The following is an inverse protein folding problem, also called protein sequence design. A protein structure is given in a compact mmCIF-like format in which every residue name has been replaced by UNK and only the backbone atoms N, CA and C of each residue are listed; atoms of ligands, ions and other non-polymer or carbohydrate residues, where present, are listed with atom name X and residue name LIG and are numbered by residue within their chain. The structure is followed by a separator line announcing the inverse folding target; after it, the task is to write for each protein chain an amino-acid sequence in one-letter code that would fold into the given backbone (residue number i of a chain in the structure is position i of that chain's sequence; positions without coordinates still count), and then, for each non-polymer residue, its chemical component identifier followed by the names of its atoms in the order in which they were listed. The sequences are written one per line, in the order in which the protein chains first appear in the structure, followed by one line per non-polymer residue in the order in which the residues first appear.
data_IF_783732080694
#
_entry.id   IF_783732080694
#
_cell.length_a   1.000
_cell.length_b   1.000
_cell.length_c   1.000
_cell.angle_alpha   90.00
_cell.angle_beta   90.00
_cell.angle_gamma   90.00
#
_symmetry.space_group_name_H-M   'P 1'
#
loop_
_entity.id
_entity.type
_entity.pdbx_description
1 polymer ?
#
# COMPACT_ATOMS: atom_id res chain seq x y z
N UNK A 1 14.68 11.67 -10.09
CA UNK A 1 13.60 10.60 -9.55
C UNK A 1 14.05 9.73 -10.30
N UNK A 2 13.51 8.19 -9.24
CA UNK A 2 14.36 6.79 -9.75
C UNK A 2 12.51 6.32 -9.82
N UNK A 3 12.04 4.94 -10.71
CA UNK A 3 10.88 4.40 -11.04
C UNK A 3 10.16 4.41 -9.67
N UNK A 4 10.82 3.53 -8.71
CA UNK A 4 10.49 3.38 -7.25
C UNK A 4 9.87 4.48 -6.27
N UNK A 5 10.76 5.30 -6.91
CA UNK A 5 10.19 6.90 -6.26
C UNK A 5 8.54 7.02 -6.79
N UNK A 6 9.25 7.65 -8.19
CA UNK A 6 7.76 8.05 -9.07
C UNK A 6 6.62 7.25 -8.88
N UNK A 7 6.99 5.59 -8.69
CA UNK A 7 5.56 5.04 -8.89
C UNK A 7 4.63 5.46 -7.35
N UNK A 8 5.57 5.08 -5.90
CA UNK A 8 5.03 5.38 -4.91
C UNK A 8 4.31 7.13 -5.02
N UNK A 9 5.10 8.31 -5.38
CA UNK A 9 4.40 9.79 -5.56
C UNK A 9 3.43 9.42 -6.28
N UNK A 10 3.02 8.72 -7.75
CA UNK A 10 1.97 9.17 -7.82
C UNK A 10 0.83 8.67 -7.63
N UNK A 11 0.68 7.61 -6.80
CA UNK A 11 -0.06 6.60 -6.21
C UNK A 11 -0.45 7.16 -4.77
N UNK A 12 0.29 8.10 -4.00
CA UNK A 12 0.10 8.73 -3.18
C UNK A 12 -0.38 10.13 -3.53
N UNK A 13 -0.46 10.76 -4.41
CA UNK A 13 -1.16 11.84 -4.92
C UNK A 13 -2.41 11.08 -5.12
N UNK A 14 -2.72 9.92 -5.64
CA UNK A 14 -4.20 9.57 -5.90
C UNK A 14 -4.90 9.10 -4.12
N UNK A 15 -4.47 9.10 -3.62
CA UNK A 15 -4.59 8.45 -2.14
C UNK A 15 -5.16 9.66 -1.85
N UNK A 16 -4.66 10.83 -1.80
CA UNK A 16 -4.28 12.26 -1.06
C UNK A 16 -5.95 12.66 -1.85
N UNK A 17 -5.54 12.34 -3.32
CA UNK A 17 -7.25 13.35 -4.27
C UNK A 17 -8.51 12.72 -3.61
N UNK A 18 -8.23 11.06 -3.12
CA UNK A 18 -9.46 10.59 -2.42
C UNK A 18 -9.69 10.56 -1.35
N UNK A 19 -8.99 11.24 0.00
CA UNK A 19 -9.45 12.54 0.73
C UNK A 19 -9.01 11.71 1.84
N UNK A 20 -7.66 10.98 2.09
CA UNK A 20 -6.72 10.40 2.50
C UNK A 20 -6.13 10.85 3.09
N UNK A 21 -4.35 10.62 3.75
CA UNK A 21 -3.36 11.36 4.56
C UNK A 21 -2.16 10.47 3.89
N UNK A 22 -1.54 10.92 3.90
CA UNK A 22 0.21 10.02 3.42
C UNK A 22 0.83 9.79 5.28
N UNK A 23 1.21 8.51 5.20
CA UNK A 23 1.73 8.00 5.99
C UNK A 23 2.67 7.02 6.46
N UNK A 24 3.71 6.79 7.24
CA UNK A 24 4.89 5.81 6.62
C UNK A 24 3.96 4.60 6.72
N UNK A 25 2.95 4.02 7.12
CA UNK A 25 1.58 2.66 7.22
C UNK A 25 0.97 2.84 5.80
N UNK A 26 0.55 4.10 5.43
CA UNK A 26 0.18 3.72 4.03
C UNK A 26 0.57 3.77 3.16
N UNK A 27 2.14 4.65 3.03
CA UNK A 27 3.15 3.98 1.82
C UNK A 27 3.64 2.91 1.69
N UNK A 28 3.78 1.88 3.29
CA UNK A 28 4.16 0.70 3.37
C UNK A 28 3.02 -0.41 2.65
N UNK A 29 1.69 -0.02 2.49
CA UNK A 29 0.61 -0.67 1.68
C UNK A 29 0.62 -0.31 0.42
N UNK A 30 0.80 1.20 0.12
CA UNK A 30 0.92 1.36 -0.98
C UNK A 30 2.02 0.83 -1.81
N UNK A 31 2.94 0.70 -1.33
CA UNK A 31 4.55 -0.61 -2.22
C UNK A 31 3.94 -1.92 -2.19
N UNK A 32 3.55 -2.35 -1.29
CA UNK A 32 3.01 -3.71 -0.98
C UNK A 32 2.15 -4.04 -2.35
N UNK A 33 1.22 -3.38 -2.10
CA UNK A 33 0.09 -3.29 -3.64
C UNK A 33 1.01 -2.78 -5.55
N UNK A 34 1.92 -1.49 -5.26
CA UNK A 34 2.59 -1.66 -6.86
C UNK A 34 3.24 -2.93 -6.51
N UNK A 35 4.39 -3.79 -6.03
CA UNK A 35 4.92 -4.39 -5.99
C UNK A 35 4.18 -6.10 -6.34
N UNK A 36 2.78 -6.09 -5.94
CA UNK A 36 2.03 -7.15 -6.70
C UNK A 36 1.29 -6.63 -8.36
N UNK A 37 1.52 -5.68 -8.69
CA UNK A 37 1.16 -5.05 -9.97
C UNK A 37 2.36 -4.65 -10.71
N UNK A 38 3.14 -5.65 -10.63
CA UNK A 38 4.52 -5.90 -10.96
C UNK A 38 5.77 -5.12 -10.47
N UNK A 39 5.67 -4.08 -9.42
CA UNK A 39 6.83 -3.01 -9.20
C UNK A 39 7.91 -3.53 -8.64
N UNK A 40 7.68 -5.11 -8.50
CA UNK A 40 8.81 -5.49 -7.35
C UNK A 40 10.09 -5.38 -8.08
N UNK A 41 10.43 -5.49 -9.14
CA UNK A 41 12.02 -5.04 -10.16
C UNK A 41 12.68 -3.67 -9.60
N UNK A 42 11.54 -3.04 -9.11
CA UNK A 42 12.21 -1.05 -8.68
C UNK A 42 12.22 -1.35 -7.21
N UNK A 43 11.31 -1.76 -6.35
CA UNK A 43 11.15 -1.93 -4.91
C UNK A 43 12.18 -2.81 -4.35
N UNK A 44 12.19 -3.65 -4.77
CA UNK A 44 12.59 -5.08 -4.46
C UNK A 44 12.83 -5.20 -2.98
N UNK A 45 11.18 -4.99 -2.37
CA UNK A 45 10.78 -4.98 -0.99
C UNK A 45 10.59 -6.44 -0.52
N UNK A 46 10.94 -6.54 0.29
CA UNK A 46 10.49 -8.30 1.23
C UNK A 46 9.33 -7.94 2.47
N UNK A 47 7.95 -8.42 2.15
CA UNK A 47 7.15 -8.20 2.91
C UNK A 47 6.69 -9.45 4.32
N UNK A 48 6.73 -9.49 5.43
CA UNK A 48 6.80 -10.04 6.28
C UNK A 48 5.17 -9.63 7.57
N UNK A 49 4.91 -10.81 7.99
CA UNK A 49 4.30 -9.93 9.01
C UNK A 49 5.15 -9.39 10.32
N UNK A 50 4.19 -8.16 10.56
CA UNK A 50 4.35 -7.81 11.79
C UNK A 50 3.33 -7.19 12.52
N UNK A 51 3.17 -5.42 13.18
CA UNK A 51 1.58 -5.74 14.02
C UNK A 51 0.58 -4.70 13.00
N UNK A 52 1.01 -3.88 12.03
CA UNK A 52 -0.04 -3.37 11.03
C UNK A 52 -0.01 -3.75 9.90
N UNK A 53 0.72 -5.26 9.36
CA UNK A 53 1.43 -6.22 8.21
C UNK A 53 0.14 -5.84 6.75
N UNK A 54 0.77 -6.38 5.66
CA UNK A 54 2.38 -6.88 5.75
C UNK A 54 3.19 -5.44 5.81
N UNK A 55 4.78 -5.61 6.32
CA UNK A 55 5.39 -4.80 6.37
C UNK A 55 6.86 -5.03 6.03
N UNK A 56 7.07 -4.12 5.79
CA UNK A 56 9.07 -4.46 4.75
C UNK A 56 10.07 -3.80 5.84
N UNK A 57 9.85 -2.32 6.42
CA UNK A 57 10.64 -2.05 7.13
C UNK A 57 11.63 -0.98 6.41
N UNK A 58 11.39 -1.18 4.98
CA UNK A 58 12.58 -0.41 3.87
C UNK A 58 12.09 0.76 3.42
N UNK A 59 10.27 1.01 3.38
CA UNK A 59 9.81 2.11 2.72
C UNK A 59 10.23 3.15 3.52
N UNK A 60 10.36 3.51 4.47
CA UNK A 60 11.44 4.47 5.26
C UNK A 60 12.31 5.41 4.47
N UNK A 61 13.47 4.24 4.02
CA UNK A 61 14.46 5.04 3.25
C UNK A 61 14.20 5.56 2.09
N UNK A 62 13.33 5.17 1.28
CA UNK A 62 12.20 6.13 0.22
C UNK A 62 11.58 7.01 0.79
N UNK A 63 10.75 7.05 1.97
CA UNK A 63 10.36 8.39 2.40
C UNK A 63 11.23 9.31 3.09
N UNK A 64 12.50 8.73 3.43
CA UNK A 64 13.36 9.76 3.80
C UNK A 64 14.73 10.39 2.53
N UNK A 65 14.72 9.85 1.71
CA UNK A 65 14.93 9.92 0.53
C UNK A 65 14.24 11.00 -0.68
N UNK A 66 13.10 11.47 0.09
CA UNK A 66 11.79 12.18 -0.51
C UNK A 66 11.59 13.17 -0.01
N UNK A 67 12.13 13.11 1.61
CA UNK A 67 11.96 14.04 2.47
C UNK A 67 12.42 15.58 2.23
N UNK A 68 11.87 16.74 2.33
CA UNK A 68 12.85 17.96 1.61
C UNK A 68 12.16 18.85 0.30
N UNK A 69 11.99 17.42 -0.54
CA UNK A 69 11.30 17.96 -1.94
C UNK A 69 10.35 17.39 -2.08
N UNK A 70 9.82 16.26 -2.20
CA UNK A 70 8.49 15.49 -2.48
C UNK A 70 7.41 14.93 -1.07
N UNK A 71 8.14 15.05 -0.08
CA UNK A 71 7.34 14.64 1.35
C UNK A 71 7.71 15.67 2.64
N UNK A 72 7.24 16.21 3.56
CA UNK A 72 7.96 16.87 4.41
C UNK A 72 7.60 16.05 5.82
N UNK A 73 8.34 16.25 6.89
CA UNK A 73 8.21 15.87 8.45
C UNK A 73 8.61 14.67 8.30
N UNK A 74 9.51 13.73 8.16
CA UNK A 74 10.00 12.66 7.56
C UNK A 74 11.84 12.75 7.97
N UNK A 75 12.16 13.78 8.87
CA UNK A 75 13.52 13.78 8.34
C UNK A 75 14.51 13.09 9.44
N UNK A 76 13.68 12.43 10.58
CA UNK A 76 14.84 11.45 11.55
C UNK A 76 14.09 10.26 11.30
N UNK A 77 13.48 9.69 10.90
CA UNK A 77 12.98 8.21 10.48
C UNK A 77 12.47 7.36 11.72
N UNK A 78 11.55 8.68 12.32
CA UNK A 78 11.22 7.98 13.47
C UNK A 78 9.46 8.29 14.05
N UNK A 79 9.27 8.77 13.14
CA UNK A 79 7.49 8.83 12.83
C UNK A 79 6.82 7.42 13.07
N UNK A 80 6.03 7.94 14.00
CA UNK A 80 5.26 6.60 14.63
C UNK A 80 3.96 5.98 12.81
N UNK A 81 3.55 4.76 12.72
CA UNK A 81 3.19 4.63 11.88
C UNK A 81 2.10 5.23 10.48
N UNK A 82 1.32 6.07 11.65
CA UNK A 82 0.32 7.08 11.39
C UNK A 82 0.08 8.14 11.35
N UNK A 83 1.47 8.84 11.57
CA UNK A 83 2.20 10.26 12.16
C UNK A 83 1.74 10.87 10.46
N UNK A 84 0.88 11.91 10.21
CA UNK A 84 0.79 12.58 8.71
C UNK A 84 2.04 12.75 8.25
N UNK A 85 2.45 12.81 7.21
CA UNK A 85 3.65 13.30 6.22
C UNK A 85 2.71 14.27 5.15
N UNK A 86 3.39 15.66 4.61
CA UNK A 86 3.47 16.60 3.76
C UNK A 86 3.56 16.16 3.06
N UNK A 87 3.03 16.34 1.89
CA UNK A 87 2.80 15.19 0.24
C UNK A 87 2.96 17.07 -0.25
N UNK A 88 4.40 17.40 -1.01
CA UNK A 88 4.40 18.40 -1.89
C UNK A 88 4.02 18.50 -3.05
N UNK A 89 2.85 19.51 -3.23
CA UNK A 89 2.00 19.47 -4.43
C UNK A 89 2.72 20.30 -5.30
N UNK A 90 3.63 21.06 -5.73
CA UNK A 90 4.27 21.75 -6.33
C UNK A 90 5.21 20.15 -7.40
N UNK A 91 5.37 19.25 -6.56
CA UNK A 91 5.99 17.96 -6.86
C UNK A 91 5.52 16.73 -8.18
N UNK A 92 3.91 16.92 -8.46
CA UNK A 92 2.72 16.35 -8.73
C UNK A 92 3.36 16.69 -10.25
N UNK A 93 3.26 17.46 -11.08
CA UNK A 93 3.67 17.40 -12.33
C UNK A 93 4.66 16.70 -13.27
N UNK A 94 5.80 16.91 -12.63
CA UNK A 94 6.89 16.72 -12.36
C UNK A 94 6.88 15.17 -11.98
N UNK A 95 6.39 14.22 -11.26
CA UNK A 95 5.65 13.07 -11.26
C UNK A 95 4.94 12.40 -12.13
N UNK A 96 4.13 12.92 -12.76
CA UNK A 96 2.96 12.66 -13.51
C UNK A 96 3.58 12.59 -14.75
N UNK A 97 4.62 13.42 -15.44
CA UNK A 97 5.47 13.76 -16.85
C UNK A 97 6.62 12.39 -16.23
N UNK A 98 6.64 11.94 -15.03
CA UNK A 98 7.69 10.86 -15.32
C UNK A 98 7.21 9.50 -15.29
N UNK A 99 6.01 9.51 -14.79
CA UNK A 99 5.10 8.06 -15.04
C UNK A 99 4.40 8.19 -16.15
N UNK A 100 4.12 8.87 -16.64
CA UNK A 100 3.36 9.08 -17.67
C UNK A 100 3.81 8.78 -19.35
N UNK A 101 5.15 9.46 -19.22
CA UNK A 101 6.04 9.15 -20.07
C UNK A 101 6.94 7.30 -20.64
N UNK A 102 6.26 6.87 -19.47
CA UNK A 102 6.91 5.33 -19.54
C UNK A 102 5.62 4.27 -19.13
N UNK A 103 5.16 3.81 -20.31
CA UNK A 103 4.23 2.93 -20.16
C UNK A 103 4.20 1.66 -19.57
N UNK A 104 5.00 1.27 -19.30
CA UNK A 104 5.13 0.52 -18.11
C UNK A 104 4.83 0.78 -16.39
N UNK A 105 5.53 2.11 -16.45
CA UNK A 105 5.14 2.52 -15.23
C UNK A 105 3.29 3.19 -14.98
N UNK A 106 3.55 3.77 -15.93
CA UNK A 106 2.06 4.12 -16.09
C UNK A 106 0.73 2.86 -15.58
N UNK A 107 1.38 1.85 -16.65
CA UNK A 107 0.32 0.64 -16.32
C UNK A 107 0.12 0.22 -14.82
N UNK A 108 1.38 -0.36 -14.41
CA UNK A 108 1.63 -0.19 -13.14
C UNK A 108 0.81 0.21 -11.98
N UNK A 109 1.13 1.88 -11.93
CA UNK A 109 0.15 2.76 -11.42
C UNK A 109 -0.91 2.81 -11.60
N UNK A 110 -1.61 2.92 -12.50
CA UNK A 110 -3.01 2.51 -13.23
C UNK A 110 -4.01 1.42 -12.79
N UNK A 111 -3.13 0.48 -12.84
CA UNK A 111 -3.86 -0.90 -12.43
C UNK A 111 -3.79 -1.14 -10.90
N UNK A 112 -2.65 -0.15 -9.98
CA UNK A 112 -2.56 -0.31 -8.52
C UNK A 112 -3.81 0.61 -8.36
N UNK A 113 -3.84 2.39 -8.71
CA UNK A 113 -4.88 2.88 -8.28
C UNK A 113 -6.31 2.45 -8.44
N UNK A 114 -6.76 1.56 -9.85
CA UNK A 114 -8.09 1.60 -10.01
C UNK A 114 -8.32 0.21 -8.74
N UNK A 115 -7.08 -0.51 -8.36
CA UNK A 115 -7.14 -1.75 -7.11
C UNK A 115 -7.91 -0.96 -6.19
N UNK A 116 -6.95 0.03 -5.58
CA UNK A 116 -7.07 0.45 -4.22
C UNK A 116 -8.24 1.79 -4.11
N UNK A 117 -9.08 1.91 -5.17
CA UNK A 117 -10.13 2.41 -5.41
C UNK A 117 -11.10 2.17 -4.65
N UNK A 118 -11.47 3.23 -3.87
CA UNK A 118 -12.92 2.65 -2.16
C UNK A 118 -11.35 2.28 -1.09
N UNK A 119 -10.55 1.52 -1.21
CA UNK A 119 -9.40 0.66 -0.17
C UNK A 119 -8.77 1.89 0.11
N UNK A 120 -8.51 3.17 0.12
CA UNK A 120 -7.31 4.04 0.80
C UNK A 120 -7.53 4.52 2.08
N UNK A 121 -8.51 4.32 2.87
CA UNK A 121 -8.87 4.60 4.39
C UNK A 121 -7.42 3.42 5.08
N UNK A 122 -6.95 3.81 6.52
CA UNK A 122 -6.06 2.44 6.99
C UNK A 122 -6.98 1.56 7.23
N UNK A 123 -7.99 1.86 7.79
CA UNK A 123 -8.74 0.19 7.88
C UNK A 123 -8.52 -0.58 7.19
N UNK A 124 -8.94 0.28 5.89
CA UNK A 124 -9.39 -0.90 4.31
C UNK A 124 -7.61 -1.42 3.65
N UNK A 125 -7.04 -0.58 4.02
CA UNK A 125 -5.71 -0.53 3.23
C UNK A 125 -4.80 -1.86 3.91
N UNK A 126 -5.06 -1.87 5.90
CA UNK A 126 -4.96 -3.20 6.60
C UNK A 126 -5.46 -4.29 6.14
N UNK A 127 -6.72 -4.57 6.08
CA UNK A 127 -7.17 -5.11 5.92
C UNK A 127 -7.62 -6.09 4.42
N UNK A 128 -7.31 -5.50 3.45
CA UNK A 128 -7.10 -5.93 2.26
C UNK A 128 -5.38 -6.21 1.99
N UNK A 129 -4.50 -5.66 2.55
CA UNK A 129 -2.75 -6.25 2.35
C UNK A 129 -2.85 -7.34 3.46
N UNK A 130 -3.49 -7.62 4.87
CA UNK A 130 -3.41 -8.44 5.24
C UNK A 130 -3.75 -9.78 4.59
N UNK A 131 -5.11 -10.20 4.02
CA UNK A 131 -6.52 -10.81 3.29
C UNK A 131 -5.47 -11.24 2.08
N UNK A 132 -4.45 -10.55 1.33
CA UNK A 132 -3.76 -10.68 0.04
C UNK A 132 -2.50 -11.24 0.67
N UNK A 133 -2.15 -10.94 1.47
CA UNK A 133 -0.82 -11.88 1.93
C UNK A 133 -1.33 -13.20 2.65
N UNK A 134 -2.07 -13.57 3.37
CA UNK A 134 -2.91 -14.67 4.00
C UNK A 134 -3.02 -16.10 2.28
N UNK A 135 -4.06 -14.87 1.82
CA UNK A 135 -4.17 -15.92 0.43
C UNK A 135 -3.15 -16.33 -0.20
N UNK A 136 -2.03 -15.67 -0.48
CA UNK A 136 -0.78 -16.02 -1.28
C UNK A 136 -0.24 -16.56 -0.09
N UNK A 137 0.24 -16.94 1.10
CA UNK A 137 1.25 -17.33 1.60
C UNK A 137 0.21 -18.81 1.88
N UNK A 138 -0.90 -19.04 1.96
CA UNK A 138 -1.77 -20.06 2.32
C UNK A 138 -2.21 -20.58 0.36
N UNK A 139 -1.86 -19.93 -0.63
CA UNK A 139 -2.45 -20.48 -1.80
C UNK A 139 -4.07 -20.51 -1.95
N UNK A 140 -4.68 -20.10 -1.05
CA UNK A 140 -6.13 -20.34 -0.80
C UNK A 140 -7.01 -18.97 -0.81
N UNK A 141 -8.14 -19.01 -1.48
CA UNK A 141 -9.19 -17.98 -1.40
C UNK A 141 -10.22 -18.53 -0.77
N UNK A 142 -10.25 -19.60 -0.01
CA UNK A 142 -11.24 -19.97 1.00
C UNK A 142 -11.36 -19.12 2.37
N UNK A 143 -12.64 -18.47 2.61
CA UNK A 143 -13.01 -17.83 3.37
C UNK A 143 -12.66 -18.13 4.70
N UNK A 144 -13.14 -19.77 5.52
CA UNK A 144 -12.80 -20.46 6.57
C UNK A 144 -11.36 -20.11 6.57
N UNK A 145 -10.42 -20.80 5.97
CA UNK A 145 -9.32 -20.91 5.71
C UNK A 145 -8.12 -19.52 6.02
N UNK A 146 -8.75 -18.39 5.81
CA UNK A 146 -8.29 -17.08 5.45
C UNK A 146 -8.54 -16.18 6.63
N UNK A 147 -9.80 -16.56 7.21
CA UNK A 147 -10.50 -15.55 8.04
C UNK A 147 -9.46 -16.44 9.31
N UNK A 148 -9.77 -17.76 9.61
CA UNK A 148 -8.53 -18.29 11.04
C UNK A 148 -7.68 -17.93 10.95
N UNK A 149 -6.90 -17.41 9.68
CA UNK A 149 -5.45 -17.26 10.35
C UNK A 149 -5.64 -15.59 10.10
N UNK A 150 -6.26 -14.58 9.57
CA UNK A 150 -6.26 -13.61 10.40
C UNK A 150 -6.96 -13.28 11.54
N UNK A 151 -7.67 -14.12 12.25
CA UNK A 151 -8.23 -13.99 13.88
C UNK A 151 -6.98 -14.42 14.34
N UNK A 152 -5.96 -15.30 13.82
CA UNK A 152 -5.02 -15.54 14.75
C UNK A 152 -3.87 -15.22 14.88
N UNK A 153 -4.17 -14.19 14.02
CA UNK A 153 -2.88 -13.12 13.81
C UNK A 153 -2.18 -12.07 15.02
N UNK A 154 -3.16 -11.56 15.07
CA UNK A 154 -3.32 -10.90 16.56
C UNK A 154 -4.72 -10.66 17.01
N UNK A 155 -5.22 -10.84 18.52
CA UNK A 155 -6.10 -10.07 19.22
C UNK A 155 -6.69 -8.79 18.54
N UNK A 156 -5.93 -7.85 18.06
CA UNK A 156 -6.18 -6.51 17.87
C UNK A 156 -6.70 -6.79 16.38
N UNK A 157 -6.57 -7.49 15.56
CA UNK A 157 -6.78 -7.54 13.92
C UNK A 157 -8.30 -8.76 14.21
N UNK A 158 -7.87 -9.71 14.84
CA UNK A 158 -9.53 -10.35 15.54
C UNK A 158 -10.41 -9.15 15.96
N UNK A 159 -10.18 -8.37 16.71
CA UNK A 159 -10.97 -6.96 17.17
C UNK A 159 -11.68 -6.57 16.36
N UNK A 160 -10.47 -5.69 15.67
CA UNK A 160 -10.94 -4.45 14.62
C UNK A 160 -11.72 -5.17 13.25
N UNK A 161 -10.89 -6.24 12.79
CA UNK A 161 -11.92 -6.89 10.99
C UNK A 161 -12.73 -7.83 11.81
N UNK A 162 -13.73 -8.17 13.28
CA UNK A 162 -14.81 -8.53 13.44
C UNK A 162 -16.26 -8.73 12.45
N UNK A 163 -16.54 -7.58 11.50
CA UNK A 163 -17.18 -7.32 10.96
C UNK A 163 -17.15 -8.10 9.45
N UNK A 164 -17.48 -9.53 9.19
CA UNK A 164 -17.87 -9.89 8.27
C UNK A 164 -18.25 -9.42 6.83
N UNK A 165 -18.72 -8.59 6.86
CA UNK A 165 -19.14 -7.98 5.75
C UNK A 165 -17.75 -7.39 4.99
N UNK A 166 -16.95 -6.34 5.66
CA UNK A 166 -15.87 -5.63 5.68
C UNK A 166 -14.50 -7.46 4.64
N UNK A 167 -14.76 -7.78 5.90
CA UNK A 167 -13.72 -9.00 4.94
C UNK A 167 -13.92 -9.55 3.82
N UNK A 168 -15.80 -10.21 3.07
CA UNK A 168 -16.20 -10.79 2.34
C UNK A 168 -15.70 -9.89 1.05
N UNK A 169 -16.03 -8.65 1.29
CA UNK A 169 -16.03 -6.93 0.24
C UNK A 169 -14.68 -7.19 0.26
N UNK A 170 -13.70 -7.28 0.87
CA UNK A 170 -12.14 -7.27 0.50
C UNK A 170 -11.37 -8.11 0.15
N UNK A 171 -11.97 -9.73 0.40
CA UNK A 171 -11.65 -11.26 -0.04
C UNK A 171 -12.37 -11.44 -1.57
N UNK A 172 -13.47 -10.52 -1.77
CA UNK A 172 -14.13 -10.77 -3.19
C UNK A 172 -13.43 -9.84 -4.48
N UNK A 173 -13.35 -8.66 -3.91
CA UNK A 173 -11.96 -7.51 -4.51
C UNK A 173 -11.01 -8.55 -4.82
N UNK A 174 -10.33 -9.24 -4.18
CA UNK A 174 -8.94 -9.66 -4.16
C UNK A 174 -9.10 -10.99 -4.92
N UNK A 175 -9.97 -11.73 -5.04
CA UNK A 175 -10.56 -12.55 -6.27
C UNK A 175 -10.28 -12.28 -7.76
N UNK A 176 -11.15 -11.20 -7.93
CA UNK A 176 -11.50 -10.68 -9.36
C UNK A 176 -10.29 -9.56 -9.50
N UNK A 177 -9.65 -9.14 -9.29
CA UNK A 177 -8.23 -8.54 -9.03
C UNK A 177 -7.30 -9.37 -10.43
N UNK A 178 -6.84 -8.40 -11.28
CA UNK A 178 -5.71 -9.65 -12.17
C UNK A 178 -4.79 -9.09 -11.69
N UNK A 179 -3.68 -9.76 -10.70
CA UNK A 179 -2.45 -9.55 -10.46
C UNK A 179 -1.28 -9.57 -11.53
N UNK A 180 0.12 -9.03 -11.39
CA UNK A 180 0.89 -9.64 -12.41
C UNK A 180 2.13 -10.43 -11.94
#
# INVERSE_FOLDING_TARGET
MTDARALLLYVLYDLVKNGEYVSEFSCEKVCYFLQRFGAKKYFKLDFQPNFYDPYSGKVRHVLYALNGSYIMGYSDMDKKPFEPLTLVADGYETVKSYVESRPELLEIAQRTMRFLEGFYSDFALELLSSIDYIVNKERTYEKQVVKTYLDSWSERKRTMFSNERYFDVSLNHLQTASFA
#
